data_IF_180785931779
#
_entry.id   IF_180785931779
#
_cell.length_a   1.000
_cell.length_b   1.000
_cell.length_c   1.000
_cell.angle_alpha   90.00
_cell.angle_beta   90.00
_cell.angle_gamma   90.00
#
_symmetry.space_group_name_H-M   'P 1'
#
loop_
_entity.id
_entity.type
_entity.pdbx_description
1 polymer ?
#
# COMPACT_ATOMS: atom_id res chain seq x y z
N UNK A 1 17.39 5.32 2.29
CA UNK A 1 16.71 5.34 3.59
C UNK A 1 16.76 6.84 4.11
N UNK A 2 15.44 7.99 4.14
CA UNK A 2 15.75 8.68 4.55
C UNK A 2 14.91 8.29 6.29
N UNK A 3 15.67 8.39 7.15
CA UNK A 3 15.62 8.72 8.91
C UNK A 3 14.87 10.34 9.04
N UNK A 4 13.88 10.32 8.16
CA UNK A 4 12.96 11.39 8.05
C UNK A 4 11.10 10.73 7.73
N UNK A 5 10.61 10.77 8.69
CA UNK A 5 9.21 10.21 8.95
C UNK A 5 8.38 10.94 7.50
N UNK A 6 8.47 11.09 6.61
CA UNK A 6 7.81 11.64 5.29
C UNK A 6 8.02 10.91 4.21
N UNK A 7 7.23 10.49 3.65
CA UNK A 7 7.24 10.20 2.06
C UNK A 7 7.20 10.67 1.30
N UNK A 8 8.27 11.03 0.83
CA UNK A 8 8.72 11.71 -0.91
C UNK A 8 6.92 11.86 -1.70
N UNK A 9 6.94 12.97 -2.05
CA UNK A 9 6.08 12.72 -3.29
C UNK A 9 5.93 12.10 -4.48
N UNK A 10 7.00 11.62 -4.73
CA UNK A 10 7.36 10.42 -5.64
C UNK A 10 7.19 8.90 -4.92
N UNK A 11 7.79 8.88 -3.25
CA UNK A 11 7.10 7.87 -2.92
C UNK A 11 5.59 7.51 -2.56
N UNK A 12 5.14 8.99 -2.05
CA UNK A 12 3.55 9.15 -2.12
C UNK A 12 2.88 8.35 -3.75
N UNK A 13 3.22 8.92 -4.27
CA UNK A 13 2.92 8.35 -5.90
C UNK A 13 2.97 6.76 -6.27
N UNK A 14 3.77 6.48 -6.06
CA UNK A 14 4.28 4.54 -6.42
C UNK A 14 3.19 4.02 -5.04
N UNK A 15 3.12 4.66 -3.82
CA UNK A 15 2.03 3.86 -3.03
C UNK A 15 0.79 4.23 -3.60
N UNK A 16 0.28 5.30 -3.58
CA UNK A 16 -1.50 5.62 -4.65
C UNK A 16 -1.16 4.42 -5.57
N UNK A 17 -0.50 4.36 -6.41
CA UNK A 17 -0.54 3.14 -7.86
C UNK A 17 -0.35 2.07 -7.14
N UNK A 18 0.15 1.43 -6.63
CA UNK A 18 0.04 0.38 -5.49
C UNK A 18 -1.50 -0.21 -5.17
N UNK A 19 -1.48 1.09 -3.75
CA UNK A 19 -3.14 0.91 -4.09
C UNK A 19 -4.31 0.81 -4.86
N UNK A 20 -4.25 1.82 -6.00
CA UNK A 20 -5.11 1.79 -6.86
C UNK A 20 -5.32 0.13 -7.78
N UNK A 21 -3.98 -0.18 -7.98
CA UNK A 21 -3.86 -1.02 -8.77
C UNK A 21 -4.78 -2.53 -7.81
N UNK A 22 -4.44 -2.52 -6.34
CA UNK A 22 -4.70 -3.70 -5.53
C UNK A 22 -6.55 -3.29 -5.78
N UNK A 23 -7.03 -2.22 -5.28
CA UNK A 23 -8.48 -1.75 -5.49
C UNK A 23 -8.90 -2.71 -6.92
N UNK A 24 -8.17 -2.17 -8.05
CA UNK A 24 -8.52 -2.59 -9.04
C UNK A 24 -8.78 -3.98 -9.33
N UNK A 25 -7.31 -4.73 -9.35
CA UNK A 25 -7.54 -6.31 -9.16
C UNK A 25 -8.84 -7.15 -8.26
N UNK A 26 -9.00 -6.49 -7.19
CA UNK A 26 -9.87 -6.73 -6.40
C UNK A 26 -11.66 -6.33 -6.23
N UNK A 27 -11.68 -5.51 -7.15
CA UNK A 27 -13.28 -5.22 -7.67
C UNK A 27 -13.54 -4.28 -6.52
N UNK A 28 -12.53 -3.16 -5.98
CA UNK A 28 -12.60 -2.87 -4.59
C UNK A 28 -13.12 -1.20 -5.53
N UNK A 29 -14.65 -0.61 -5.00
CA UNK A 29 -14.96 0.54 -5.75
C UNK A 29 -14.10 1.55 -4.49
N UNK A 30 -13.94 2.46 -4.95
CA UNK A 30 -12.75 4.07 -4.68
C UNK A 30 -13.69 4.34 -3.19
N UNK A 31 -14.91 4.06 -2.82
CA UNK A 31 -15.58 4.67 -1.66
C UNK A 31 -15.43 3.26 -1.03
N UNK A 32 -15.17 2.52 -1.22
CA UNK A 32 -15.35 1.16 -0.20
C UNK A 32 -14.17 1.26 1.07
N UNK A 33 -15.07 0.88 2.15
CA UNK A 33 -13.79 1.00 3.34
C UNK A 33 -13.10 -0.06 3.65
N UNK A 34 -13.04 -0.93 2.33
CA UNK A 34 -11.95 -1.81 2.41
C UNK A 34 -10.58 -0.77 1.50
N UNK A 35 -11.33 -0.20 1.10
CA UNK A 35 -9.65 1.08 -0.02
C UNK A 35 -9.36 1.30 1.70
N UNK A 36 -9.60 2.18 2.35
CA UNK A 36 -8.97 2.77 3.38
C UNK A 36 -8.42 1.72 4.66
N UNK A 37 -8.52 0.37 4.56
CA UNK A 37 -7.95 -0.76 5.17
C UNK A 37 -6.65 -0.42 4.07
N UNK A 38 -6.86 -1.36 3.05
CA UNK A 38 -5.82 -1.59 2.13
C UNK A 38 -4.97 -0.23 1.96
N UNK A 39 -5.05 0.93 2.14
CA UNK A 39 -4.41 2.17 2.42
C UNK A 39 -3.32 2.10 3.34
N UNK A 40 -4.42 1.32 4.85
CA UNK A 40 -3.44 1.79 5.69
C UNK A 40 -2.36 0.70 5.98
N UNK A 41 -2.84 -0.58 5.42
CA UNK A 41 -1.65 -1.71 5.29
C UNK A 41 -0.69 -1.05 4.34
N UNK A 42 -0.86 -0.82 3.09
CA UNK A 42 0.34 0.14 2.54
C UNK A 42 1.22 1.12 3.63
N UNK A 43 0.20 1.21 4.12
CA UNK A 43 1.47 2.67 4.99
C UNK A 43 2.39 2.07 5.71
N UNK A 44 1.67 0.96 6.77
CA UNK A 44 1.97 0.00 7.75
C UNK A 44 3.53 -0.63 7.29
N UNK A 45 3.35 -0.97 5.87
CA UNK A 45 4.15 -2.09 5.47
C UNK A 45 5.54 -0.86 4.84
N UNK A 46 5.05 0.29 4.03
CA UNK A 46 6.31 1.12 3.89
C UNK A 46 6.79 1.43 5.30
N UNK A 47 6.29 1.67 6.27
CA UNK A 47 7.05 2.25 7.86
C UNK A 47 7.89 1.25 8.08
N UNK A 48 7.66 -0.18 7.91
CA UNK A 48 7.98 -1.00 8.52
C UNK A 48 9.75 -1.19 7.02
N UNK A 49 9.37 -0.29 6.32
CA UNK A 49 10.88 -1.11 5.27
C UNK A 49 10.79 -1.66 3.75
N UNK A 50 9.34 -2.20 3.78
CA UNK A 50 9.09 -3.19 2.91
C UNK A 50 8.82 -2.00 1.25
N UNK A 51 9.84 -2.46 0.48
CA UNK A 51 9.76 -1.53 -0.68
C UNK A 51 8.19 -1.62 -1.54
N UNK A 52 8.52 -0.65 -2.34
CA UNK A 52 7.38 -0.62 -3.28
C UNK A 52 6.86 -1.57 -4.32
N UNK A 53 8.36 -2.58 -4.76
CA UNK A 53 7.69 -3.50 -5.53
C UNK A 53 7.35 -5.03 -4.41
N UNK A 54 7.33 -5.15 -3.40
CA UNK A 54 7.19 -6.20 -2.68
C UNK A 54 6.13 -6.10 -2.06
N UNK A 55 5.55 -4.38 -2.00
CA UNK A 55 3.96 -4.20 -1.35
C UNK A 55 2.80 -5.14 -1.34
N UNK A 56 2.74 -5.47 -2.69
CA UNK A 56 1.86 -6.47 -3.52
C UNK A 56 1.91 -7.66 -3.18
N UNK A 57 3.10 -8.39 -2.78
CA UNK A 57 2.99 -9.51 -2.22
C UNK A 57 2.82 -9.71 -1.15
N UNK A 58 3.30 -8.66 0.01
CA UNK A 58 3.38 -8.36 1.40
C UNK A 58 1.47 -9.01 1.52
N UNK A 59 0.80 -7.55 0.84
CA UNK A 59 -0.80 -7.46 0.85
C UNK A 59 -1.71 -9.20 0.71
N UNK A 60 -0.93 -9.47 -0.19
CA UNK A 60 -1.33 -10.80 -0.47
C UNK A 60 -0.93 -12.22 0.68
N UNK A 61 0.07 -12.17 1.36
CA UNK A 61 0.67 -12.79 2.14
C UNK A 61 -0.23 -12.62 3.44
N UNK A 62 -0.47 -11.48 3.75
CA UNK A 62 -1.31 -11.24 5.34
C UNK A 62 -2.50 -11.30 5.18
N UNK A 63 -2.96 -12.09 4.04
CA UNK A 63 -4.41 -12.35 3.91
C UNK A 63 -4.46 -14.41 4.66
N UNK A 64 -3.12 -15.05 4.50
CA UNK A 64 -3.10 -16.05 5.25
C UNK A 64 -3.11 -16.61 6.53
N UNK A 65 -3.08 -15.15 7.40
CA UNK A 65 -2.96 -15.50 8.26
C UNK A 65 -3.91 -15.26 9.88
#
# INVERSE_FOLDING_TARGET
>A
MSMQGAATPAELSVLKKALDDCCRELGVADDSPVRERLAARIMSLFNEGVLSADLKEALVADRQH
#
